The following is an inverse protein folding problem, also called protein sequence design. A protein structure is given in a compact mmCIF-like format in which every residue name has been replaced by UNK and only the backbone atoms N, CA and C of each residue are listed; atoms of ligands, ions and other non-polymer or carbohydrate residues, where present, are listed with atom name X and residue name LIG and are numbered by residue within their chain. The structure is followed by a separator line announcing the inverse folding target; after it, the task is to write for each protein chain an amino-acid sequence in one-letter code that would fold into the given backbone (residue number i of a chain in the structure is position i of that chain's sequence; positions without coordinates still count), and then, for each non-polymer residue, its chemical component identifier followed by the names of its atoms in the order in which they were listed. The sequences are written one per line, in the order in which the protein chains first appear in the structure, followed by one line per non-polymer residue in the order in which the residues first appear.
data_IF_938290775542
#
_entry.id   IF_938290775542
#
_cell.length_a   1.000
_cell.length_b   1.000
_cell.length_c   1.000
_cell.angle_alpha   90.00
_cell.angle_beta   90.00
_cell.angle_gamma   90.00
#
_symmetry.space_group_name_H-M   'P 1'
#
loop_
_entity.id
_entity.type
_entity.pdbx_description
1 polymer ?
#
# COMPACT_ATOMS: atom_id res chain seq x y z
N UNK A 1 -2.33 -2.56 16.48
CA UNK A 1 -2.11 -2.05 15.35
C UNK A 1 -1.96 -2.60 13.80
N UNK A 2 -2.70 -2.18 13.47
CA UNK A 2 -3.02 -3.32 12.03
C UNK A 2 -2.18 -2.16 10.90
N UNK A 3 -1.03 -2.59 9.98
CA UNK A 3 -0.38 -2.38 9.24
C UNK A 3 -0.94 -1.94 7.74
N UNK A 4 -0.49 -0.88 7.28
CA UNK A 4 -0.89 -0.39 6.02
C UNK A 4 0.28 0.42 4.89
N UNK A 5 -0.02 0.60 3.89
CA UNK A 5 1.18 1.17 3.04
C UNK A 5 0.45 1.74 1.88
N UNK A 6 1.57 2.44 1.17
CA UNK A 6 1.47 2.90 -0.29
C UNK A 6 3.02 2.51 -1.10
N UNK A 7 2.36 1.78 -1.96
CA UNK A 7 3.72 1.08 -2.82
C UNK A 7 3.77 2.57 -4.21
N UNK A 8 5.33 2.97 -4.40
CA UNK A 8 5.62 3.58 -5.47
C UNK A 8 7.01 4.20 -5.58
N UNK A 9 7.42 4.61 -6.84
CA UNK A 9 8.66 5.04 -7.00
C UNK A 9 8.65 6.22 -7.91
N UNK A 10 9.14 7.34 -7.99
CA UNK A 10 9.21 7.96 -6.32
C UNK A 10 8.34 7.92 -5.26
N UNK A 11 8.43 7.80 -4.56
CA UNK A 11 7.11 7.99 -2.91
C UNK A 11 7.43 8.91 -2.15
N UNK A 12 8.17 9.73 -1.96
CA UNK A 12 8.41 10.31 -0.75
C UNK A 12 7.84 11.56 -0.88
N UNK A 13 6.67 11.97 -2.01
CA UNK A 13 5.53 13.32 -1.75
C UNK A 13 4.55 12.14 -1.59
N UNK A 14 4.10 11.41 -1.69
CA UNK A 14 2.62 11.03 -1.59
C UNK A 14 1.97 11.20 -0.11
N UNK A 15 0.90 11.90 -0.63
CA UNK A 15 0.49 12.17 0.78
C UNK A 15 -0.71 10.99 1.36
N UNK A 16 -0.89 9.87 0.94
CA UNK A 16 -1.66 9.09 1.81
C UNK A 16 -1.67 8.77 3.14
N UNK A 17 -0.17 8.88 3.34
CA UNK A 17 0.12 8.72 5.18
C UNK A 17 -0.16 9.44 5.69
N UNK A 18 -0.16 10.96 5.22
CA UNK A 18 -1.34 11.88 5.86
C UNK A 18 -2.27 11.72 6.30
N UNK A 19 -3.47 11.36 4.93
CA UNK A 19 -4.55 11.22 4.54
C UNK A 19 -5.50 10.30 6.09
N UNK A 20 -4.83 9.12 5.36
CA UNK A 20 -4.85 8.15 6.26
C UNK A 20 -4.93 8.24 7.91
N UNK A 21 -3.93 8.34 8.23
CA UNK A 21 -3.57 8.64 9.73
C UNK A 21 -4.53 9.56 10.34
N UNK A 22 -5.07 10.91 9.81
CA UNK A 22 -5.72 11.95 9.86
C UNK A 22 -7.15 11.17 9.85
N UNK A 23 -7.95 10.31 8.86
CA UNK A 23 -8.86 9.68 9.09
C UNK A 23 -8.80 8.34 10.42
N UNK A 24 -7.79 7.84 10.46
CA UNK A 24 -7.62 6.70 11.40
C UNK A 24 -7.52 7.54 13.22
N UNK A 25 -7.10 8.57 12.94
CA UNK A 25 -7.30 9.77 14.12
C UNK A 25 -8.72 10.32 14.38
N UNK A 26 -9.73 10.47 13.49
CA UNK A 26 -11.00 10.69 13.79
C UNK A 26 -11.64 9.90 13.58
N UNK A 27 -11.23 8.74 13.32
CA UNK A 27 -12.50 7.49 13.21
C UNK A 27 -11.74 6.05 14.97
N UNK A 28 -10.90 6.91 15.47
CA UNK A 28 -10.33 5.89 16.55
C UNK A 28 -9.74 4.72 15.89
N UNK A 29 -9.33 4.49 14.97
CA UNK A 29 -8.75 3.09 14.90
C UNK A 29 -7.28 2.79 14.82
N UNK A 30 -6.70 2.04 15.13
CA UNK A 30 -5.38 1.42 15.59
C UNK A 30 -4.69 0.74 14.63
N UNK A 31 -4.20 1.94 13.43
CA UNK A 31 -3.59 1.71 12.47
C UNK A 31 -2.54 2.44 12.25
N UNK A 32 -1.59 1.81 11.49
CA UNK A 32 -0.26 2.64 10.96
C UNK A 32 -0.28 2.49 9.35
N UNK A 33 0.13 3.97 8.37
CA UNK A 33 0.23 3.87 7.40
C UNK A 33 1.64 4.62 7.11
N UNK A 34 2.06 3.64 5.96
CA UNK A 34 3.22 4.38 5.75
C UNK A 34 3.63 4.47 4.55
N UNK A 35 4.73 4.88 3.89
CA UNK A 35 5.48 5.03 2.63
C UNK A 35 6.25 3.64 2.77
N UNK A 36 6.03 3.21 1.12
CA UNK A 36 7.16 1.58 0.90
C UNK A 36 7.46 2.22 -0.49
N UNK A 37 8.72 2.90 -0.89
CA UNK A 37 9.71 2.85 -1.83
C UNK A 37 10.15 1.32 -2.40
N UNK A 38 8.74 1.41 -4.02
CA UNK A 38 9.35 -0.03 -4.33
C UNK A 38 10.17 0.08 -5.50
N UNK A 39 10.90 -1.31 -5.38
CA UNK A 39 12.00 -1.21 -6.43
C UNK A 39 11.33 -2.05 -7.50
N UNK A 40 12.28 -1.72 -8.98
CA UNK A 40 11.41 -1.80 -9.86
C UNK A 40 11.59 -3.51 -10.49
N UNK A 41 12.40 -4.09 -9.68
CA UNK A 41 12.77 -5.93 -9.88
C UNK A 41 12.28 -6.32 -8.94
N UNK A 42 12.36 -6.33 -7.71
CA UNK A 42 11.30 -7.25 -6.96
C UNK A 42 10.49 -6.58 -5.84
N UNK A 43 9.91 -5.18 -6.92
CA UNK A 43 8.33 -5.41 -6.45
C UNK A 43 7.38 -6.53 -5.88
N UNK A 44 6.70 -7.42 -6.71
CA UNK A 44 5.97 -8.14 -6.13
C UNK A 44 6.70 -9.12 -5.01
N UNK A 45 7.98 -9.43 -4.86
CA UNK A 45 8.59 -9.91 -3.42
C UNK A 45 8.46 -8.86 -2.52
N UNK A 46 8.44 -7.37 -2.35
CA UNK A 46 8.18 -6.55 -1.45
C UNK A 46 6.48 -6.63 -1.04
N UNK A 47 6.07 -6.57 -2.26
CA UNK A 47 4.52 -6.67 -1.49
C UNK A 47 4.38 -8.60 -1.09
N UNK A 48 4.75 -8.94 -1.21
CA UNK A 48 4.91 -10.84 -0.51
C UNK A 48 5.30 -10.57 0.75
N UNK A 49 6.18 -10.14 0.80
CA UNK A 49 6.79 -10.02 2.00
C UNK A 49 6.19 -9.05 3.44
N UNK A 50 5.13 -8.35 2.53
CA UNK A 50 4.61 -7.03 3.45
C UNK A 50 3.17 -8.17 3.70
N UNK A 51 2.50 -8.79 3.04
CA UNK A 51 1.44 -9.04 3.67
C UNK A 51 1.98 -10.52 4.74
N UNK A 52 3.41 -11.23 4.26
CA UNK A 52 4.31 -12.25 5.21
C UNK A 52 3.85 -11.68 6.63
N UNK A 53 4.37 -10.37 6.28
CA UNK A 53 4.85 -9.66 8.04
C UNK A 53 3.18 -9.35 9.22
N UNK A 54 2.19 -9.62 8.05
CA UNK A 54 0.82 -9.13 8.75
C UNK A 54 0.17 -7.85 8.00
N UNK A 55 0.68 -7.41 7.20
CA UNK A 55 -0.09 -6.36 6.09
C UNK A 55 -1.40 -6.92 6.00
N UNK A 56 -2.24 -5.76 6.46
CA UNK A 56 -3.45 -5.31 6.21
C UNK A 56 -4.28 -4.95 4.96
N UNK A 57 -3.17 -4.60 3.96
CA UNK A 57 -3.75 -3.73 2.86
C UNK A 57 -2.74 -2.86 2.07
N UNK A 58 -3.11 -2.50 0.95
CA UNK A 58 -1.79 -0.93 0.37
C UNK A 58 -2.68 -0.61 -0.23
N UNK A 59 -1.87 0.19 -1.02
CA UNK A 59 -2.22 1.36 -2.01
C UNK A 59 -1.26 1.17 -2.80
N UNK A 60 -1.33 1.63 -4.41
CA UNK A 60 0.25 1.24 -5.13
C UNK A 60 -0.27 2.73 -5.90
N UNK A 61 0.60 3.11 -6.21
CA UNK A 61 0.80 4.49 -6.83
C UNK A 61 1.81 3.97 -8.17
N UNK A 62 2.35 4.95 -9.32
CA UNK A 62 3.24 4.94 -10.17
C UNK A 62 4.50 4.24 -9.70
N UNK A 63 5.02 3.22 -10.40
CA UNK A 63 4.75 2.80 -11.92
C UNK A 63 3.97 1.63 -11.83
N UNK A 64 4.18 1.03 -10.58
CA UNK A 64 3.40 -0.44 -10.42
C UNK A 64 2.30 -1.01 -10.48
N UNK A 65 1.43 0.00 -10.75
CA UNK A 65 -0.27 -0.19 -11.00
C UNK A 65 -0.47 -1.52 -11.46
N UNK A 66 -0.16 -1.17 -12.35
CA UNK A 66 -0.47 -3.04 -13.67
C UNK A 66 0.13 -3.90 -13.10
N UNK A 67 1.60 -4.21 -12.64
CA UNK A 67 2.06 -5.06 -12.14
C UNK A 67 1.10 -5.68 -10.77
N UNK A 68 0.90 -4.44 -9.71
CA UNK A 68 0.05 -5.13 -8.46
C UNK A 68 -1.66 -5.66 -9.44
N UNK A 69 -2.04 -5.15 -10.03
CA UNK A 69 -3.47 -5.56 -10.85
C UNK A 69 -2.97 -7.02 -11.14
N UNK A 70 -2.06 -6.88 -11.93
CA UNK A 70 -1.94 -8.81 -12.40
C UNK A 70 -0.92 -10.04 -10.95
N UNK A 71 -1.31 -8.82 -10.11
CA UNK A 71 -0.84 -10.15 -8.88
C UNK A 71 -2.15 -9.93 -7.79
N UNK A 72 -3.23 -9.47 -8.25
CA UNK A 72 -4.81 -9.91 -7.66
C UNK A 72 -4.93 -11.00 -7.61
N UNK A 73 -5.78 -11.84 -7.07
CA UNK A 73 -6.81 -13.27 -6.82
C UNK A 73 -7.86 -12.72 -7.17
N UNK A 74 -8.56 -12.02 -6.99
CA UNK A 74 -9.80 -10.91 -7.23
C UNK A 74 -9.74 -9.76 -7.28
N UNK A 75 -10.02 -9.50 -8.53
CA UNK A 75 -10.52 -7.77 -8.98
C UNK A 75 -11.81 -7.73 -8.97
N UNK A 76 -11.84 -6.55 -8.40
CA UNK A 76 -13.18 -6.20 -8.32
C UNK A 76 -13.92 -5.32 -9.57
N UNK A 77 -14.86 -5.84 -10.20
CA UNK A 77 -15.77 -5.23 -11.56
C UNK A 77 -15.61 -3.84 -11.16
N UNK A 78 -15.13 -2.81 -12.03
CA UNK A 78 -14.77 -1.41 -12.13
C UNK A 78 -16.45 -0.86 -12.57
N UNK A 79 -17.28 -0.15 -11.65
CA UNK A 79 -18.22 0.59 -11.99
C UNK A 79 -18.12 1.90 -13.18
#
# INVERSE_FOLDING_TARGET
MDQYAVFGNPIAHSKSPDIHMHFAKETQQDINYTRILGDDIEFENQVRAFFEKGGKGLNVTSPFKDRAFAMCDVLSLTS
#
